data_IF_193046156809
#
_entry.id   IF_193046156809
#
_cell.length_a   1.000
_cell.length_b   1.000
_cell.length_c   1.000
_cell.angle_alpha   90.00
_cell.angle_beta   90.00
_cell.angle_gamma   90.00
#
_symmetry.space_group_name_H-M   'P 1'
#
loop_
_entity.id
_entity.type
_entity.pdbx_description
1 polymer ?
#
# COMPACT_ATOMS: atom_id res chain seq x y z
N UNK A 1 16.61 -19.89 8.86
CA UNK A 1 14.99 -19.31 8.48
C UNK A 1 14.83 -19.48 7.83
N UNK A 2 13.63 -20.28 7.05
CA UNK A 2 12.83 -20.06 5.75
C UNK A 2 12.68 -18.91 5.54
N UNK A 3 12.74 -18.33 3.82
CA UNK A 3 12.12 -17.39 3.11
C UNK A 3 10.90 -16.57 3.17
N UNK A 4 9.69 -17.77 3.15
CA UNK A 4 8.39 -17.41 4.32
C UNK A 4 8.26 -17.24 5.08
N UNK A 5 9.34 -17.48 6.37
CA UNK A 5 9.06 -16.85 7.88
C UNK A 5 9.70 -15.30 7.70
N UNK A 6 11.13 -15.01 6.74
CA UNK A 6 11.23 -13.33 6.76
C UNK A 6 10.09 -12.85 6.07
N UNK A 7 9.71 -13.00 4.80
CA UNK A 7 8.64 -12.44 4.26
C UNK A 7 7.43 -12.07 4.99
N UNK A 8 7.10 -13.19 6.18
CA UNK A 8 5.90 -13.21 6.99
C UNK A 8 6.37 -12.16 7.99
N UNK A 9 7.55 -11.70 8.85
CA UNK A 9 7.52 -11.23 9.56
C UNK A 9 7.66 -9.34 8.76
N UNK A 10 8.45 -9.06 7.44
CA UNK A 10 8.41 -8.17 7.19
C UNK A 10 7.03 -7.39 7.05
N UNK A 11 6.05 -8.44 6.35
CA UNK A 11 4.83 -8.27 6.10
C UNK A 11 4.08 -7.47 6.91
N UNK A 12 3.90 -8.07 8.13
CA UNK A 12 4.00 -7.78 10.06
C UNK A 12 4.51 -6.28 10.06
N UNK A 13 5.48 -6.40 10.08
CA UNK A 13 6.44 -4.94 10.21
C UNK A 13 5.55 -3.84 9.73
N UNK A 14 4.92 -3.88 8.09
CA UNK A 14 4.95 -3.21 7.08
C UNK A 14 3.25 -3.10 7.57
N UNK A 15 2.52 -3.89 8.09
CA UNK A 15 0.95 -4.28 8.39
C UNK A 15 1.40 -3.40 9.63
N UNK A 16 1.95 -2.74 10.92
CA UNK A 16 2.38 -2.35 11.74
C UNK A 16 2.47 -0.99 11.83
N UNK A 17 3.62 -0.86 10.74
CA UNK A 17 3.41 1.00 10.39
C UNK A 17 2.42 1.34 9.70
N UNK A 18 1.24 0.28 9.32
CA UNK A 18 0.48 1.12 8.49
C UNK A 18 -1.04 1.29 9.72
N UNK A 19 -0.72 0.60 10.48
CA UNK A 19 -2.13 1.19 11.48
C UNK A 19 -1.93 2.18 11.80
N UNK A 20 -0.55 3.22 11.93
CA UNK A 20 -0.41 4.46 12.42
C UNK A 20 -1.31 5.57 11.26
N UNK A 21 -2.12 5.38 10.31
CA UNK A 21 -2.72 5.59 8.96
C UNK A 21 -4.27 5.54 9.84
N UNK A 22 -4.59 4.75 10.05
CA UNK A 22 -5.49 4.38 10.89
C UNK A 22 -6.14 5.84 12.06
N UNK A 23 -5.17 6.20 12.93
CA UNK A 23 -5.60 7.26 13.61
C UNK A 23 -5.69 8.55 12.78
N UNK A 24 -4.71 8.57 11.32
CA UNK A 24 -5.21 10.17 10.59
C UNK A 24 -6.18 9.78 9.95
N UNK A 25 -7.14 8.50 9.46
CA UNK A 25 -8.63 8.41 9.08
C UNK A 25 -9.51 9.01 10.18
N UNK A 26 -9.26 8.62 11.21
CA UNK A 26 -10.66 8.97 12.46
C UNK A 26 -10.54 10.23 12.21
N UNK A 27 -9.26 10.60 12.28
CA UNK A 27 -8.90 12.48 12.76
C UNK A 27 -9.91 13.37 11.49
N UNK A 28 -9.72 12.66 10.37
CA UNK A 28 -10.20 13.40 9.26
C UNK A 28 -11.69 12.94 9.12
N UNK A 29 -11.70 11.72 9.48
CA UNK A 29 -13.43 11.94 9.56
C UNK A 29 -14.50 12.50 10.44
N UNK A 30 -13.61 12.32 11.86
CA UNK A 30 -14.23 13.24 13.04
C UNK A 30 -14.39 14.90 11.70
N UNK A 31 -13.47 15.38 11.49
CA UNK A 31 -13.70 16.94 11.10
C UNK A 31 -14.39 16.77 9.80
N UNK A 32 -14.15 15.67 9.13
CA UNK A 32 -15.28 16.31 8.37
C UNK A 32 -16.45 16.20 9.05
N UNK A 33 -17.12 14.79 9.35
CA UNK A 33 -18.55 15.21 10.12
C UNK A 33 -18.64 16.05 10.51
N UNK A 34 -17.63 16.96 11.58
CA UNK A 34 -18.06 18.24 12.30
C UNK A 34 -18.22 19.41 11.01
N UNK A 35 -17.87 19.49 10.40
CA UNK A 35 -17.93 20.34 9.01
C UNK A 35 -19.43 20.46 8.26
N UNK A 36 -19.52 18.92 7.94
CA UNK A 36 -21.29 18.39 7.44
C UNK A 36 -22.22 18.57 8.56
N UNK A 37 -22.14 18.48 9.62
CA UNK A 37 -23.00 19.15 9.97
C UNK A 37 -23.24 20.19 10.55
N UNK A 38 -22.58 21.20 10.51
CA UNK A 38 -22.71 22.99 10.37
C UNK A 38 -23.18 23.41 9.18
N UNK A 39 -23.00 22.65 8.16
CA UNK A 39 -23.23 23.12 6.77
C UNK A 39 -24.69 22.62 5.64
N UNK A 40 -25.19 22.23 7.15
CA UNK A 40 -27.04 21.57 6.91
C UNK A 40 -26.93 20.83 4.71
N UNK A 41 -25.78 20.26 4.73
CA UNK A 41 -25.79 19.26 3.71
C UNK A 41 -27.35 18.94 3.37
N UNK A 42 -27.50 18.32 2.32
CA UNK A 42 -29.03 17.41 2.02
C UNK A 42 -28.55 15.98 2.24
N UNK A 43 -27.18 15.92 1.79
CA UNK A 43 -26.65 14.40 1.34
C UNK A 43 -26.13 13.44 2.45
N UNK A 44 -25.87 13.82 3.75
CA UNK A 44 -25.62 13.54 4.80
C UNK A 44 -25.40 11.59 4.61
N UNK A 45 -26.25 11.00 4.31
CA UNK A 45 -26.16 9.89 3.83
C UNK A 45 -25.19 8.87 2.67
N UNK A 46 -24.89 9.79 2.12
CA UNK A 46 -23.30 9.50 0.95
C UNK A 46 -22.50 9.67 1.65
N UNK A 47 -21.66 11.02 2.69
CA UNK A 47 -20.86 11.22 3.32
C UNK A 47 -20.77 10.11 4.02
N UNK A 48 -21.66 9.65 5.05
CA UNK A 48 -21.49 8.61 5.96
C UNK A 48 -20.88 7.44 5.63
N UNK A 49 -21.49 7.24 4.01
CA UNK A 49 -21.12 5.94 3.52
C UNK A 49 -19.80 6.27 2.63
N UNK A 50 -19.16 6.89 2.91
CA UNK A 50 -18.02 7.32 2.33
C UNK A 50 -16.98 7.38 3.54
N UNK A 51 -17.16 7.87 4.30
CA UNK A 51 -16.19 7.62 6.09
C UNK A 51 -16.19 6.53 6.04
N UNK A 52 -17.34 5.64 6.14
CA UNK A 52 -17.30 4.03 6.48
C UNK A 52 -16.53 3.27 5.27
N UNK A 53 -16.81 3.72 4.34
CA UNK A 53 -15.31 3.03 3.29
C UNK A 53 -14.02 3.20 3.48
N UNK A 54 -14.00 4.62 3.77
CA UNK A 54 -12.63 5.07 3.75
C UNK A 54 -11.70 4.42 4.97
N UNK A 55 -12.59 4.47 6.12
CA UNK A 55 -12.43 3.76 7.69
C UNK A 55 -12.12 2.07 7.28
N UNK A 56 -12.82 1.54 6.73
CA UNK A 56 -12.80 0.25 6.51
C UNK A 56 -11.28 -0.26 5.58
N UNK A 57 -11.49 0.17 4.59
CA UNK A 57 -10.15 0.01 3.55
C UNK A 57 -8.70 -0.12 4.53
N UNK A 58 -8.97 1.11 5.27
CA UNK A 58 -7.61 1.56 6.28
C UNK A 58 -7.17 0.75 6.89
N UNK A 59 -8.34 -0.33 7.51
CA UNK A 59 -8.68 -0.72 8.57
C UNK A 59 -8.10 -2.38 8.03
N UNK A 60 -8.63 -2.67 6.81
CA UNK A 60 -8.38 -3.90 5.83
C UNK A 60 -6.89 -4.13 5.70
N UNK A 61 -6.51 -3.00 4.94
CA UNK A 61 -5.40 -3.36 4.66
C UNK A 61 -4.14 -4.04 5.46
N UNK A 62 -4.46 -3.51 6.77
CA UNK A 62 -3.14 -3.73 8.19
C UNK A 62 -3.57 -4.63 8.38
N UNK A 63 -4.64 -5.20 8.73
CA UNK A 63 -5.37 -6.30 8.95
C UNK A 63 -4.89 -7.55 8.32
N UNK A 64 -5.01 -7.55 7.01
CA UNK A 64 -4.84 -8.42 5.96
C UNK A 64 -2.95 -8.65 6.09
N UNK A 65 -2.47 -7.75 6.08
CA UNK A 65 -1.30 -8.01 6.44
C UNK A 65 -0.73 -8.70 8.21
N UNK A 66 -1.04 -8.06 8.58
CA UNK A 66 -1.19 -8.72 10.29
C UNK A 66 -1.30 -10.49 10.16
N UNK A 67 -2.21 -10.21 10.13
CA UNK A 67 -3.43 -11.91 10.03
C UNK A 67 -2.95 -12.40 9.25
N UNK A 68 -3.54 -12.07 7.75
CA UNK A 68 -3.52 -13.43 6.69
C UNK A 68 -2.16 -12.98 5.96
N UNK A 69 -0.98 -12.63 6.18
CA UNK A 69 0.03 -12.45 5.96
C UNK A 69 0.90 -14.02 4.46
N UNK A 70 0.24 -15.28 5.62
CA UNK A 70 0.50 -16.51 4.66
C UNK A 70 -0.44 -16.75 3.40
N UNK A 71 -1.48 -16.05 3.14
CA UNK A 71 -2.27 -15.57 1.94
C UNK A 71 -1.59 -14.95 1.06
N UNK A 72 -0.75 -13.83 1.26
CA UNK A 72 -0.27 -12.74 0.78
C UNK A 72 1.21 -13.38 0.15
N UNK A 73 1.54 -13.86 1.26
CA UNK A 73 3.19 -14.62 1.16
C UNK A 73 2.39 -15.74 -0.40
N UNK A 74 1.54 -15.97 -0.44
CA UNK A 74 0.91 -17.18 -1.75
C UNK A 74 0.62 -16.63 -3.05
N UNK A 75 -0.57 -15.95 -2.85
CA UNK A 75 -0.21 -14.82 -3.88
C UNK A 75 0.24 -14.53 -4.84
N UNK A 76 1.31 -13.66 -4.39
CA UNK A 76 2.23 -12.99 -4.94
C UNK A 76 3.81 -14.22 -4.97
N UNK A 77 3.89 -15.38 -4.23
CA UNK A 77 4.54 -16.61 -4.83
C UNK A 77 5.83 -16.32 -4.12
N UNK A 78 5.98 -15.08 -3.04
CA UNK A 78 7.02 -14.21 -2.38
C UNK A 78 8.64 -15.29 -2.22
N UNK A 79 8.06 -16.56 -1.87
CA UNK A 79 8.73 -17.90 -1.52
C UNK A 79 9.41 -18.36 -2.88
N UNK A 80 8.98 -17.74 -3.95
CA UNK A 80 9.19 -18.70 -5.12
C UNK A 80 10.53 -17.97 -5.75
N UNK A 81 11.60 -18.59 -5.60
CA UNK A 81 12.89 -18.76 -6.33
C UNK A 81 14.12 -18.58 -5.44
N UNK A 82 13.56 -19.39 -4.21
CA UNK A 82 14.70 -19.16 -3.22
C UNK A 82 15.20 -20.72 -3.68
N UNK A 83 15.88 -21.27 -3.51
CA UNK A 83 16.17 -23.10 -3.76
C UNK A 83 16.75 -23.41 -2.53
N UNK A 84 16.97 -22.13 -1.55
CA UNK A 84 17.71 -22.73 0.29
C UNK A 84 15.88 -22.84 0.89
N UNK A 85 16.14 -24.08 1.29
CA UNK A 85 14.71 -24.29 2.38
C UNK A 85 15.07 -23.57 3.64
N UNK A 86 16.17 -23.48 4.27
CA UNK A 86 16.54 -22.30 5.00
C UNK A 86 17.97 -21.52 4.46
N UNK A 87 17.56 -20.31 4.99
CA UNK A 87 18.87 -18.77 4.76
C UNK A 87 19.95 -19.61 5.54
N UNK A 88 20.94 -19.88 4.72
CA UNK A 88 22.36 -19.88 5.28
C UNK A 88 22.58 -18.51 5.42
N UNK A 89 23.81 -18.39 6.56
CA UNK A 89 24.41 -16.87 6.54
C UNK A 89 25.39 -16.75 5.91
N UNK A 90 25.45 -17.48 4.75
CA UNK A 90 26.18 -17.56 3.04
C UNK A 90 25.20 -17.00 2.24
N UNK A 91 24.32 -16.73 2.27
CA UNK A 91 23.49 -16.15 1.33
C UNK A 91 23.75 -15.26 0.09
N UNK A 92 23.65 -16.16 -0.93
CA UNK A 92 24.19 -15.31 -2.56
C UNK A 92 23.56 -13.83 -2.52
N UNK A 93 24.16 -12.78 -3.14
CA UNK A 93 23.84 -11.64 -3.57
C UNK A 93 22.65 -11.04 -4.58
N UNK A 94 22.53 -12.53 -5.20
CA UNK A 94 21.30 -11.93 -6.00
C UNK A 94 19.71 -12.41 -5.26
N UNK A 95 20.07 -13.30 -3.85
CA UNK A 95 18.96 -13.68 -3.28
C UNK A 95 18.76 -12.41 -2.19
N UNK A 96 19.72 -11.14 -1.67
CA UNK A 96 19.58 -10.33 -1.04
C UNK A 96 18.97 -9.15 -2.11
N UNK A 97 19.33 -8.99 -3.07
CA UNK A 97 18.76 -8.15 -3.79
C UNK A 97 17.42 -8.45 -4.62
N UNK A 98 17.05 -9.37 -4.47
CA UNK A 98 15.59 -10.29 -4.80
C UNK A 98 15.12 -9.80 -3.71
N UNK A 99 15.05 -10.01 -2.56
CA UNK A 99 14.23 -9.54 -1.18
C UNK A 99 14.53 -8.34 -0.87
N UNK A 100 15.51 -7.33 -1.42
CA UNK A 100 15.30 -5.72 -1.28
C UNK A 100 14.53 -5.46 -2.66
N UNK A 101 13.92 -5.98 -3.81
CA UNK A 101 13.38 -5.16 -4.76
C UNK A 101 11.90 -5.78 -4.30
N UNK A 102 11.53 -7.06 -3.76
CA UNK A 102 10.46 -7.49 -3.31
C UNK A 102 9.97 -6.54 -1.82
N UNK A 103 10.54 -6.77 -1.27
CA UNK A 103 10.19 -5.60 0.03
C UNK A 103 10.06 -4.65 -0.28
N UNK A 104 11.07 -3.37 -1.27
CA UNK A 104 10.61 -1.93 -2.03
C UNK A 104 9.42 -2.00 -2.49
N UNK A 105 8.73 -2.84 -3.64
CA UNK A 105 8.09 -3.35 -4.14
C UNK A 105 6.84 -3.76 -3.39
N UNK A 106 6.75 -4.54 -2.14
CA UNK A 106 5.44 -4.89 -1.50
C UNK A 106 5.16 -3.49 -0.70
N UNK A 107 5.94 -2.78 -0.12
CA UNK A 107 6.10 -1.56 0.50
C UNK A 107 5.18 -0.60 -0.28
N UNK A 108 5.66 -0.39 -1.35
CA UNK A 108 5.35 0.81 -2.39
C UNK A 108 3.94 0.15 -2.29
N UNK A 109 3.55 -0.99 -3.46
CA UNK A 109 1.70 -1.33 -3.14
C UNK A 109 1.36 -1.14 -2.30
N UNK A 110 1.62 -2.03 -1.25
CA UNK A 110 0.71 -2.07 -0.16
C UNK A 110 0.59 -0.68 0.75
N UNK A 111 1.75 0.34 0.57
CA UNK A 111 1.48 1.85 1.12
C UNK A 111 0.56 2.51 0.27
N UNK A 112 0.39 2.38 -0.95
CA UNK A 112 -0.03 3.67 -1.93
C UNK A 112 -1.58 2.98 -1.66
N UNK A 113 -1.98 1.91 -1.56
CA UNK A 113 -3.58 1.89 -2.08
C UNK A 113 -4.48 2.66 -0.77
N UNK A 114 -4.13 2.71 0.32
CA UNK A 114 -4.93 2.93 1.23
C UNK A 114 -4.24 4.99 1.01
N UNK A 115 -3.57 4.93 0.74
CA UNK A 115 -3.48 6.53 0.10
C UNK A 115 -4.21 6.43 -1.23
N UNK A 116 -4.35 5.76 -2.22
CA UNK A 116 -5.38 5.89 -3.56
C UNK A 116 -6.62 6.40 -2.97
N UNK A 117 -7.04 5.24 -2.22
CA UNK A 117 -8.36 6.01 -1.48
C UNK A 117 -8.37 7.04 -0.40
N UNK A 118 -7.79 7.57 -0.37
CA UNK A 118 -7.66 8.66 0.62
C UNK A 118 -7.65 9.84 -0.14
N UNK A 119 -6.91 9.51 -1.53
CA UNK A 119 -6.53 11.12 -2.78
C UNK A 119 -8.47 10.73 -2.97
N UNK A 120 -8.45 9.87 -3.60
CA UNK A 120 -10.03 9.74 -4.03
C UNK A 120 -11.40 10.25 -3.42
N UNK A 121 -11.29 9.79 -1.92
CA UNK A 121 -12.15 10.62 -0.93
C UNK A 121 -12.29 11.73 -1.02
N UNK A 122 -10.60 12.25 -0.66
CA UNK A 122 -10.41 13.77 -0.98
C UNK A 122 -11.40 14.36 -2.19
N UNK A 123 -10.85 13.98 -3.31
CA UNK A 123 -11.64 14.57 -4.32
C UNK A 123 -13.07 14.32 -4.25
N UNK A 124 -13.54 13.20 -3.95
CA UNK A 124 -15.07 13.28 -3.83
C UNK A 124 -15.66 14.21 -3.05
N UNK A 125 -15.28 14.68 -2.34
CA UNK A 125 -15.41 15.66 -0.87
C UNK A 125 -15.14 16.93 -0.74
N UNK A 126 -13.92 17.10 -1.98
CA UNK A 126 -13.50 18.08 -2.35
C UNK A 126 -14.41 18.97 -3.82
N UNK A 127 -14.94 18.35 -4.28
CA UNK A 127 -15.58 18.42 -5.85
C UNK A 127 -17.26 18.62 -5.21
N UNK A 128 -17.72 18.04 -3.84
CA UNK A 128 -18.71 18.54 -3.21
C UNK A 128 -18.66 19.77 -2.71
N UNK A 129 -17.91 20.00 -1.91
CA UNK A 129 -17.43 21.07 -1.26
C UNK A 129 -17.20 22.18 -2.05
N UNK A 130 -16.69 22.25 -3.34
CA UNK A 130 -16.09 23.12 -4.12
C UNK A 130 -16.87 23.45 -5.72
N UNK A 131 -18.25 23.61 -5.32
CA UNK A 131 -19.18 24.59 -6.26
C UNK A 131 -18.74 25.69 -6.22
N UNK A 132 -17.87 26.52 -5.76
CA UNK A 132 -16.93 27.48 -4.91
C UNK A 132 -15.64 28.02 -5.81
N UNK A 133 -15.49 27.06 -6.79
CA UNK A 133 -13.74 27.55 -7.59
C UNK A 133 -12.78 28.12 -7.14
N UNK A 134 -11.73 26.58 -6.91
CA UNK A 134 -10.13 26.71 -6.58
C UNK A 134 -10.37 25.38 -7.74
N UNK A 135 -8.99 25.50 -7.81
CA UNK A 135 -8.02 24.41 -8.87
C UNK A 135 -7.93 23.02 -8.27
N UNK A 136 -8.29 22.23 -9.10
CA UNK A 136 -8.27 20.80 -8.73
C UNK A 136 -6.77 19.89 -8.67
N UNK A 137 -5.89 20.73 -7.01
CA UNK A 137 -4.40 20.09 -6.93
C UNK A 137 -4.83 18.50 -6.72
N UNK A 138 -5.90 17.89 -6.28
CA UNK A 138 -6.24 16.77 -6.13
C UNK A 138 -5.73 15.37 -7.03
N UNK A 139 -5.86 15.91 -8.39
CA UNK A 139 -6.19 14.99 -9.50
C UNK A 139 -4.61 14.35 -10.20
N UNK A 140 -3.67 14.96 -9.49
CA UNK A 140 -2.14 14.57 -9.94
C UNK A 140 -1.77 13.51 -8.47
N UNK A 141 -2.35 13.09 -7.84
CA UNK A 141 -1.96 12.65 -6.76
C UNK A 141 -2.73 11.38 -6.65
N UNK A 142 -3.60 11.28 -7.56
CA UNK A 142 -4.50 10.07 -7.47
C UNK A 142 -3.40 9.06 -8.68
N UNK A 143 -3.17 10.08 -9.59
CA UNK A 143 -2.58 9.79 -10.79
C UNK A 143 -0.83 9.23 -10.52
N UNK A 144 -0.17 9.94 -9.72
CA UNK A 144 0.99 9.30 -8.77
C UNK A 144 0.60 7.75 -7.99
N UNK A 145 -0.33 7.95 -7.08
CA UNK A 145 -0.54 6.99 -6.23
C UNK A 145 -0.84 5.57 -7.17
N UNK A 146 -1.69 5.73 -8.85
CA UNK A 146 -1.73 4.60 -9.23
C UNK A 146 -0.95 4.06 -10.03
N UNK A 147 0.21 5.09 -10.48
CA UNK A 147 1.79 4.81 -11.17
C UNK A 147 2.66 4.05 -10.30
N UNK A 148 2.59 4.09 -8.87
CA UNK A 148 3.50 4.07 -7.87
C UNK A 148 3.15 2.07 -7.36
N UNK A 149 1.59 2.07 -7.54
CA UNK A 149 1.07 1.05 -7.21
C UNK A 149 1.22 -0.31 -8.46
N UNK A 150 1.30 0.02 -9.63
CA UNK A 150 2.02 -0.32 -11.14
C UNK A 150 3.21 -0.38 -10.73
N UNK A 151 4.68 0.47 -10.52
CA UNK A 151 5.57 0.39 -10.18
C UNK A 151 6.12 -1.13 -9.21
N UNK A 152 5.36 -0.74 -7.99
CA UNK A 152 5.44 -1.49 -6.54
C UNK A 152 4.96 -3.61 -7.44
N UNK A 153 3.83 -3.34 -7.84
CA UNK A 153 3.60 -4.50 -8.79
C UNK A 153 4.58 -4.73 -9.63
N UNK A 154 5.36 -4.40 -10.68
CA UNK A 154 6.47 -4.65 -11.67
C UNK A 154 7.43 -4.81 -10.67
N UNK A 155 8.04 -4.18 -10.15
CA UNK A 155 9.10 -5.01 -8.97
C UNK A 155 8.83 -5.99 -8.36
N UNK A 156 7.67 -6.55 -7.85
CA UNK A 156 7.54 -7.83 -7.08
C UNK A 156 7.05 -9.06 -8.18
N UNK A 157 6.48 -8.73 -9.01
CA UNK A 157 6.62 -9.49 -10.33
C UNK A 157 7.66 -10.28 -11.41
N UNK A 158 8.62 -8.52 -11.83
CA UNK A 158 9.77 -8.89 -12.46
C UNK A 158 11.19 -8.99 -11.75
N UNK A 159 11.11 -9.50 -10.18
CA UNK A 159 12.38 -9.18 -9.29
C UNK A 159 13.09 -10.00 -10.44
N UNK A 160 12.77 -11.25 -10.73
CA UNK A 160 14.15 -12.18 -11.37
C UNK A 160 14.85 -11.48 -12.59
N UNK A 161 13.77 -10.64 -13.57
CA UNK A 161 14.90 -10.31 -14.42
C UNK A 161 15.36 -8.71 -13.59
N UNK A 162 14.70 -8.09 -13.34
CA UNK A 162 15.53 -7.21 -13.06
C UNK A 162 17.00 -7.08 -11.62
N UNK A 163 16.75 -8.39 -11.10
CA UNK A 163 18.58 -8.72 -10.61
C UNK A 163 19.08 -9.32 -11.42
N UNK A 164 19.10 -10.17 -12.54
CA UNK A 164 19.91 -10.53 -13.51
C UNK A 164 19.99 -9.55 -14.79
N UNK A 165 19.26 -8.79 -14.61
CA UNK A 165 19.76 -7.15 -15.33
C UNK A 165 21.24 -6.29 -14.48
N UNK A 166 20.66 -6.71 -13.24
CA UNK A 166 21.92 -5.94 -12.34
C UNK A 166 23.11 -6.14 -12.92
N UNK A 167 23.54 -8.21 -12.02
CA UNK A 167 23.80 -8.80 -12.43
C UNK A 167 25.06 -9.29 -13.62
N UNK A 168 24.40 -8.98 -14.60
CA UNK A 168 24.99 -9.27 -16.20
C UNK A 168 25.82 -8.06 -16.02
N UNK A 169 25.04 -6.54 -15.84
CA UNK A 169 25.88 -5.18 -15.98
C UNK A 169 26.87 -5.08 -15.14
N UNK A 170 26.99 -5.83 -14.17
CA UNK A 170 28.30 -6.05 -13.32
C UNK A 170 29.53 -7.12 -13.84
N UNK A 171 29.42 -8.08 -14.82
CA UNK A 171 29.99 -8.91 -15.23
C UNK A 171 30.58 -8.40 -16.49
N UNK A 172 30.05 -7.30 -17.20
CA UNK A 172 30.71 -6.62 -18.66
C UNK A 172 31.62 -5.33 -18.17
#
# INVERSE_FOLDING_TARGET
MSPRSLFSIILKVIGIFLVKDIFTVLFKVYSGLAISFNSGFSDLSTAYISYLVIIFINFLVPYLLLFKTQAIIGIFNLDSGFEEEEFSMTLHRSSILSIGIIVTGGFLFVSEIPNLCNHVFNYIQLERMMSAGQINQNQGFIILSIGKILIGLFLIYFQRAIVNFIELKRKA
#
